data_IF_505560728162
#
_entry.id   IF_505560728162
#
_cell.length_a   1.000
_cell.length_b   1.000
_cell.length_c   1.000
_cell.angle_alpha   90.00
_cell.angle_beta   90.00
_cell.angle_gamma   90.00
#
_symmetry.space_group_name_H-M   'P 1'
#
loop_
_entity.id
_entity.type
_entity.pdbx_description
1 polymer ?
#
# COMPACT_ATOMS: atom_id res chain seq x y z
N UNK A 1 3.35 -5.26 20.02
CA UNK A 1 2.73 -5.61 18.83
C UNK A 1 1.66 -3.79 18.08
N UNK A 2 1.18 -4.01 18.46
CA UNK A 2 -0.18 -2.51 18.58
C UNK A 2 0.14 -1.73 18.85
N UNK A 3 1.31 -1.34 19.39
CA UNK A 3 2.20 -0.06 19.22
C UNK A 3 2.67 -0.01 17.69
N UNK A 4 3.15 -0.29 17.53
CA UNK A 4 4.47 -0.31 16.00
C UNK A 4 3.23 -0.31 15.02
N UNK A 5 2.29 -1.49 14.76
CA UNK A 5 1.18 -0.76 13.93
C UNK A 5 0.86 0.15 14.00
N UNK A 6 0.15 1.02 14.74
CA UNK A 6 -0.88 2.42 15.03
C UNK A 6 0.52 3.43 14.70
N UNK A 7 1.63 3.15 14.48
CA UNK A 7 2.65 4.05 14.05
C UNK A 7 2.48 3.88 12.52
N UNK A 8 1.74 3.20 11.63
CA UNK A 8 1.89 3.16 10.30
C UNK A 8 3.51 2.12 9.76
N UNK A 9 3.90 1.48 10.76
CA UNK A 9 4.48 0.14 10.97
C UNK A 9 3.96 -1.12 9.45
N UNK A 10 4.76 -0.82 8.69
CA UNK A 10 4.54 -1.56 7.39
C UNK A 10 4.25 -3.10 7.60
N UNK A 11 2.93 -3.43 7.67
CA UNK A 11 2.23 -5.02 8.13
C UNK A 11 3.18 -5.82 6.88
N UNK A 12 4.32 -6.21 7.17
CA UNK A 12 5.05 -6.82 6.39
C UNK A 12 5.17 -8.79 6.97
N UNK A 13 5.10 -9.71 5.78
CA UNK A 13 5.00 -10.88 6.69
C UNK A 13 6.07 -11.44 6.95
N UNK A 14 7.18 -11.05 6.62
CA UNK A 14 8.34 -11.66 7.66
C UNK A 14 8.41 -11.64 9.22
N UNK A 15 8.12 -10.53 10.17
CA UNK A 15 8.17 -9.95 11.27
C UNK A 15 6.48 -10.97 11.84
N UNK A 16 5.40 -11.48 10.96
CA UNK A 16 4.38 -12.19 11.91
C UNK A 16 4.87 -14.23 11.38
N UNK A 17 5.76 -14.27 10.98
CA UNK A 17 5.75 -15.50 10.22
C UNK A 17 6.98 -15.78 11.68
N UNK A 18 7.87 -15.22 11.84
CA UNK A 18 9.12 -15.31 12.90
C UNK A 18 7.77 -15.55 14.19
N UNK A 19 6.90 -14.25 14.44
CA UNK A 19 6.24 -14.32 15.18
C UNK A 19 5.35 -15.84 15.82
N UNK A 20 5.11 -16.19 14.64
CA UNK A 20 4.05 -17.44 14.46
C UNK A 20 5.09 -18.76 14.70
N UNK A 21 6.21 -19.09 14.21
CA UNK A 21 7.28 -19.97 14.42
C UNK A 21 7.43 -20.01 15.96
N UNK A 22 7.45 -18.82 16.62
CA UNK A 22 8.13 -18.77 18.25
C UNK A 22 6.84 -19.07 18.48
N UNK A 23 5.58 -18.40 18.24
CA UNK A 23 4.44 -19.38 19.26
C UNK A 23 3.69 -20.30 19.34
N UNK A 24 4.03 -20.92 17.73
CA UNK A 24 3.61 -22.71 17.32
C UNK A 24 5.11 -23.25 17.92
N UNK A 25 6.29 -23.11 18.36
CA UNK A 25 7.46 -23.83 18.70
C UNK A 25 8.28 -24.76 17.40
N UNK A 26 7.97 -24.36 16.44
CA UNK A 26 8.27 -25.18 15.03
C UNK A 26 8.53 -23.92 14.09
N UNK A 27 9.24 -24.75 13.23
CA UNK A 27 9.21 -23.82 11.79
C UNK A 27 8.42 -24.47 11.08
N UNK A 28 7.87 -23.32 10.03
CA UNK A 28 6.96 -23.37 9.50
C UNK A 28 6.93 -22.59 8.30
N UNK A 29 6.60 -23.65 6.62
CA UNK A 29 6.68 -22.88 5.25
C UNK A 29 5.50 -21.59 5.58
N UNK A 30 6.35 -20.59 4.70
CA UNK A 30 6.05 -19.47 4.46
C UNK A 30 4.40 -19.25 3.99
N UNK A 31 4.56 -20.21 2.76
CA UNK A 31 3.04 -20.67 2.66
C UNK A 31 2.12 -20.65 3.55
N UNK A 32 2.20 -21.14 4.49
CA UNK A 32 1.15 -21.31 5.38
C UNK A 32 1.11 -20.19 6.06
N UNK A 33 1.88 -19.43 6.67
CA UNK A 33 1.70 -17.52 7.15
C UNK A 33 0.88 -17.13 5.57
N UNK A 34 1.36 -17.40 4.74
CA UNK A 34 0.97 -16.61 3.20
C UNK A 34 -0.71 -16.89 3.33
N UNK A 35 -1.12 -18.40 3.55
CA UNK A 35 -2.67 -19.01 3.87
C UNK A 35 -3.75 -18.06 4.68
N UNK A 36 -2.83 -18.26 5.46
CA UNK A 36 -3.65 -17.69 6.99
C UNK A 36 -3.83 -16.58 6.67
N UNK A 37 -2.84 -15.81 6.29
CA UNK A 37 -2.93 -14.06 6.32
C UNK A 37 -4.02 -13.66 4.98
N UNK A 38 -4.55 -14.54 3.87
CA UNK A 38 -5.17 -14.32 3.02
C UNK A 38 -6.85 -14.74 3.33
N UNK A 39 -6.68 -16.17 4.03
CA UNK A 39 -8.48 -16.28 4.62
C UNK A 39 -8.53 -15.31 5.73
N UNK A 40 -7.53 -14.75 6.14
CA UNK A 40 -8.14 -13.65 7.22
C UNK A 40 -8.59 -12.00 6.66
N UNK A 41 -8.87 -12.24 5.22
CA UNK A 41 -8.58 -10.89 4.80
C UNK A 41 -7.49 -9.76 4.67
N UNK A 42 -6.29 -10.25 4.88
CA UNK A 42 -4.84 -9.61 5.33
C UNK A 42 -4.73 -8.84 3.79
N UNK A 43 -5.03 -7.68 3.81
CA UNK A 43 -4.48 -7.39 2.03
C UNK A 43 -3.44 -5.84 2.59
N UNK A 44 -2.18 -6.15 1.81
CA UNK A 44 -1.37 -4.88 1.29
C UNK A 44 -2.44 -3.34 1.20
N UNK A 45 -2.49 -2.44 2.10
CA UNK A 45 -3.20 -1.44 1.94
C UNK A 45 -1.97 -0.44 1.19
N UNK A 46 -2.93 -0.13 0.09
CA UNK A 46 -2.10 0.75 -0.63
C UNK A 46 -2.34 2.31 -0.48
N UNK A 47 -1.89 3.26 -0.20
CA UNK A 47 -1.72 4.45 -0.14
C UNK A 47 -2.91 4.79 -1.52
N UNK A 48 -3.94 5.28 -0.89
CA UNK A 48 -5.11 6.21 -1.36
C UNK A 48 -4.34 6.74 -3.06
N UNK A 49 -4.94 7.04 -3.78
CA UNK A 49 -4.89 7.22 -5.43
C UNK A 49 -5.24 8.62 -5.39
N UNK A 50 -6.13 9.37 -4.55
CA UNK A 50 -6.65 10.61 -4.13
C UNK A 50 -6.01 11.14 -2.86
N UNK A 51 -5.60 12.16 -2.90
CA UNK A 51 -5.38 13.32 -1.92
C UNK A 51 -6.85 13.98 -1.13
N UNK A 52 -6.48 13.86 -0.18
CA UNK A 52 -7.72 13.69 1.17
C UNK A 52 -8.54 15.29 0.52
N UNK A 53 -7.64 15.89 0.28
CA UNK A 53 -7.44 17.78 0.14
C UNK A 53 -7.48 18.22 -1.81
N UNK A 54 -7.63 17.22 -2.17
CA UNK A 54 -7.81 17.03 -3.61
C UNK A 54 -9.07 17.91 -4.10
N UNK A 55 -8.91 18.51 -5.10
CA UNK A 55 -9.88 19.38 -5.29
C UNK A 55 -9.70 19.57 -7.04
N UNK A 56 -10.99 18.45 -7.76
CA UNK A 56 -10.89 18.34 -9.24
C UNK A 56 -11.16 19.40 -10.01
N UNK A 57 -11.75 20.66 -9.35
CA UNK A 57 -12.03 21.85 -10.00
C UNK A 57 -10.73 22.49 -10.18
N UNK A 58 -9.85 22.35 -8.95
CA UNK A 58 -8.55 23.62 -9.23
C UNK A 58 -7.88 22.46 -9.80
N UNK A 59 -7.76 21.35 -9.91
CA UNK A 59 -6.80 20.08 -10.45
C UNK A 59 -7.02 20.74 -11.92
N UNK A 60 -8.32 20.77 -12.42
CA UNK A 60 -8.68 21.46 -14.39
C UNK A 60 -8.41 22.56 -14.36
N UNK A 61 -7.95 23.63 -13.39
CA UNK A 61 -7.98 24.78 -13.67
C UNK A 61 -6.08 24.98 -13.37
N UNK A 62 -5.45 24.14 -13.12
CA UNK A 62 -4.31 24.13 -13.07
C UNK A 62 -3.54 22.87 -14.20
N UNK A 63 -4.24 22.09 -14.77
CA UNK A 63 -3.33 21.42 -16.00
C UNK A 63 -3.10 22.77 -17.01
N UNK A 64 -2.33 23.33 -17.33
CA UNK A 64 -1.76 23.82 -18.60
C UNK A 64 -2.46 23.02 -19.97
N UNK A 65 -3.16 23.73 -20.56
CA UNK A 65 -3.77 23.26 -21.55
C UNK A 65 -2.14 23.62 -22.60
N UNK A 66 -1.24 22.29 -22.77
CA UNK A 66 -0.34 22.45 -23.11
C UNK A 66 -1.09 22.49 -24.56
N UNK A 67 0.11 24.08 -24.82
CA UNK A 67 -0.19 24.38 -26.57
C UNK A 67 0.56 23.52 -27.53
N UNK A 68 -0.33 22.47 -28.15
CA UNK A 68 -0.59 21.33 -29.05
C UNK A 68 0.04 22.16 -30.74
N UNK A 69 -0.22 23.03 -30.39
CA UNK A 69 0.07 24.93 -31.72
C UNK A 69 1.47 24.63 -32.15
N UNK A 70 2.37 24.40 -30.83
CA UNK A 70 3.73 25.11 -30.73
C UNK A 70 5.00 23.90 -31.86
N UNK A 71 4.33 22.93 -32.30
CA UNK A 71 5.14 22.09 -33.15
C UNK A 71 4.69 21.88 -34.22
N UNK A 72 3.67 22.93 -35.00
CA UNK A 72 3.24 23.03 -36.39
C UNK A 72 3.73 23.98 -37.41
N UNK A 73 4.81 24.53 -37.14
CA UNK A 73 5.40 25.55 -37.87
C UNK A 73 7.09 24.83 -38.34
N UNK A 74 7.37 24.27 -39.53
CA UNK A 74 8.57 24.16 -40.08
C UNK A 74 8.34 25.09 -41.52
#
# INVERSE_FOLDING_TARGET
>A
WAEKAEKGGVRTVPPIHKAFESRVGRRVQPATVYRLLARHGWRKIAPDNIHPKADREVQEAFKKKGSRWLWTKR
#
